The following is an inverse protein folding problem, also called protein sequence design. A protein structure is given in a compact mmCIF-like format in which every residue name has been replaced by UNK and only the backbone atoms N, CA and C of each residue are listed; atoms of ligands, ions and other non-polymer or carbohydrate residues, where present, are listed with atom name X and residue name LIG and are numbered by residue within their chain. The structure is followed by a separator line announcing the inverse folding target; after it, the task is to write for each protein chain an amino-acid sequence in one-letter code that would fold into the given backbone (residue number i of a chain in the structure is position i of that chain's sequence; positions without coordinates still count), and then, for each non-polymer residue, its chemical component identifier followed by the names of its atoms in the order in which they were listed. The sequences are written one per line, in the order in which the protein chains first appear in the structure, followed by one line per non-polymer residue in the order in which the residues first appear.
data_IF_699127915374
#
_entry.id   IF_699127915374
#
_cell.length_a   1.000
_cell.length_b   1.000
_cell.length_c   1.000
_cell.angle_alpha   90.00
_cell.angle_beta   90.00
_cell.angle_gamma   90.00
#
_symmetry.space_group_name_H-M   'P 1'
#
loop_
_entity.id
_entity.type
_entity.pdbx_description
1 polymer ?
#
# COMPACT_ATOMS: atom_id res chain seq x y z
N UNK A 1 24.70 -20.62 -5.63
CA UNK A 1 23.43 -19.83 -5.86
C UNK A 1 22.13 -21.02 -5.87
N UNK A 2 21.27 -20.84 -5.04
CA UNK A 2 19.87 -21.51 -5.09
C UNK A 2 19.45 -21.66 -6.22
N UNK A 3 18.69 -22.39 -6.58
CA UNK A 3 18.29 -22.96 -7.72
C UNK A 3 16.66 -23.44 -7.63
N UNK A 4 16.41 -23.48 -6.59
CA UNK A 4 15.06 -24.24 -6.28
C UNK A 4 14.82 -23.34 -4.67
N UNK A 5 13.16 -23.03 -5.22
CA UNK A 5 12.92 -22.37 -3.60
C UNK A 5 11.19 -23.42 -3.61
N UNK A 6 11.26 -23.91 -1.98
CA UNK A 6 9.85 -24.29 -1.12
C UNK A 6 9.58 -23.12 -0.67
N UNK A 7 8.02 -22.92 -0.42
CA UNK A 7 7.74 -22.27 0.08
C UNK A 7 7.44 -21.65 1.81
N UNK A 8 6.62 -23.00 1.75
CA UNK A 8 6.32 -23.98 2.80
C UNK A 8 6.59 -25.32 3.11
N UNK A 9 6.93 -26.00 4.29
CA UNK A 9 7.40 -27.29 4.54
C UNK A 9 6.21 -28.15 3.92
N UNK A 10 4.68 -27.86 3.98
CA UNK A 10 3.45 -28.59 3.38
C UNK A 10 3.94 -28.72 2.04
N UNK A 11 4.46 -27.89 1.37
CA UNK A 11 4.21 -27.68 0.05
C UNK A 11 4.86 -29.34 -0.71
N UNK A 12 4.02 -29.42 -1.95
CA UNK A 12 3.84 -30.64 -2.77
C UNK A 12 4.79 -30.14 -3.94
N UNK A 13 4.68 -28.72 -4.39
CA UNK A 13 5.68 -28.31 -5.22
C UNK A 13 6.38 -27.19 -4.64
N UNK A 14 7.67 -27.29 -6.21
CA UNK A 14 8.77 -26.55 -5.40
C UNK A 14 8.96 -25.59 -6.93
N UNK A 15 9.01 -24.30 -6.78
CA UNK A 15 9.58 -23.47 -7.67
C UNK A 15 10.68 -23.39 -8.28
N UNK A 16 10.99 -23.42 -9.52
CA UNK A 16 12.26 -22.75 -10.27
C UNK A 16 12.59 -21.67 -10.21
N UNK A 17 14.17 -21.43 -9.85
CA UNK A 17 14.40 -20.19 -9.52
C UNK A 17 15.05 -19.49 -11.02
N UNK A 18 15.43 -20.69 -11.91
CA UNK A 18 16.50 -20.82 -12.77
C UNK A 18 15.58 -21.77 -13.90
N UNK A 19 16.27 -21.95 -15.10
CA UNK A 19 15.95 -22.98 -15.96
C UNK A 19 16.78 -24.06 -15.43
N UNK A 20 15.84 -25.27 -15.72
CA UNK A 20 16.27 -26.49 -15.11
C UNK A 20 16.13 -27.54 -15.87
N UNK A 21 17.11 -28.02 -16.53
CA UNK A 21 16.96 -29.43 -17.29
C UNK A 21 16.49 -30.79 -17.07
N UNK A 22 15.76 -31.71 -17.33
CA UNK A 22 15.70 -32.60 -17.01
C UNK A 22 16.94 -33.24 -16.88
N UNK A 23 17.06 -34.65 -15.74
CA UNK A 23 18.08 -35.21 -15.06
C UNK A 23 18.86 -34.63 -14.44
N UNK A 24 18.44 -33.72 -13.63
CA UNK A 24 18.94 -32.65 -13.06
C UNK A 24 18.42 -33.14 -11.77
N UNK A 25 19.21 -33.12 -10.45
CA UNK A 25 18.52 -33.69 -9.24
C UNK A 25 18.94 -32.82 -8.42
N UNK A 26 17.97 -32.56 -7.13
CA UNK A 26 17.89 -31.65 -6.08
C UNK A 26 17.44 -32.61 -4.85
N UNK A 27 18.31 -32.05 -4.05
CA UNK A 27 18.50 -32.10 -2.80
C UNK A 27 17.76 -31.72 -2.15
N UNK A 28 16.19 -32.08 -1.42
CA UNK A 28 15.88 -31.21 -0.25
C UNK A 28 15.17 -31.95 0.99
N UNK A 29 15.71 -31.19 2.34
CA UNK A 29 15.43 -32.82 3.24
C UNK A 29 16.68 -33.59 3.14
N UNK A 30 15.62 -34.70 3.46
CA UNK A 30 16.29 -36.20 3.19
C UNK A 30 15.89 -36.69 2.12
N UNK A 31 15.11 -35.70 0.98
CA UNK A 31 14.82 -36.39 -0.23
C UNK A 31 15.66 -35.80 -1.54
N UNK A 32 15.89 -36.70 -2.23
CA UNK A 32 16.35 -36.96 -3.73
C UNK A 32 15.13 -36.47 -4.71
N UNK A 33 15.41 -35.65 -5.65
CA UNK A 33 14.33 -35.42 -6.69
C UNK A 33 15.18 -34.87 -7.87
N UNK A 34 14.61 -36.15 -8.73
CA UNK A 34 15.49 -35.91 -10.16
C UNK A 34 14.07 -35.64 -10.79
N UNK A 35 14.48 -34.23 -11.83
CA UNK A 35 13.40 -33.89 -12.71
C UNK A 35 13.46 -34.91 -14.16
N UNK A 36 11.96 -35.15 -14.29
CA UNK A 36 11.82 -35.64 -15.38
C UNK A 36 11.73 -34.80 -16.89
N UNK A 37 11.30 -33.47 -16.46
CA UNK A 37 10.85 -32.98 -17.30
C UNK A 37 11.87 -31.64 -17.06
N UNK A 38 12.00 -30.76 -18.28
CA UNK A 38 12.49 -29.35 -18.00
C UNK A 38 11.52 -28.67 -17.19
N UNK A 39 12.02 -27.84 -16.63
CA UNK A 39 11.21 -26.32 -15.66
C UNK A 39 11.72 -25.48 -15.85
N UNK A 40 10.65 -24.17 -16.82
CA UNK A 40 11.67 -23.56 -17.02
C UNK A 40 11.70 -22.23 -15.49
N UNK A 41 12.03 -21.07 -15.15
CA UNK A 41 12.13 -20.31 -15.00
C UNK A 41 11.05 -19.82 -14.10
N UNK A 42 10.44 -19.37 -12.38
CA UNK A 42 9.03 -19.81 -12.35
C UNK A 42 8.33 -20.45 -12.35
N UNK A 43 8.87 -21.61 -13.16
CA UNK A 43 7.74 -22.29 -13.06
C UNK A 43 8.02 -23.59 -11.69
N UNK A 44 7.24 -24.47 -11.72
CA UNK A 44 6.96 -25.30 -10.25
C UNK A 44 7.33 -26.61 -11.05
N UNK A 45 7.57 -27.92 -10.21
CA UNK A 45 7.69 -29.33 -10.34
C UNK A 45 7.06 -30.10 -8.95
N UNK A 46 6.61 -30.98 -8.99
CA UNK A 46 6.26 -31.78 -7.85
C UNK A 46 6.98 -32.43 -7.48
N UNK A 47 7.36 -32.32 -6.06
CA UNK A 47 8.21 -33.08 -5.14
C UNK A 47 7.82 -34.62 -4.93
N UNK A 48 6.68 -34.80 -5.33
CA UNK A 48 6.18 -37.01 -5.04
C UNK A 48 5.33 -37.10 -6.30
N UNK A 49 4.82 -38.44 -6.08
CA UNK A 49 3.70 -38.20 -7.30
C UNK A 49 2.66 -38.16 -6.94
N UNK A 50 1.73 -37.45 -7.71
CA UNK A 50 0.61 -37.02 -7.60
C UNK A 50 -0.24 -37.72 -8.37
N UNK A 51 -1.90 -38.41 -8.04
CA UNK A 51 -2.78 -39.46 -8.83
C UNK A 51 -3.41 -38.27 -8.84
N UNK A 52 -4.15 -38.77 -10.35
CA UNK A 52 -5.47 -37.78 -10.57
C UNK A 52 -6.62 -37.33 -9.64
N UNK A 53 -6.51 -36.28 -9.53
CA UNK A 53 -7.34 -35.74 -8.54
C UNK A 53 -6.70 -35.34 -7.51
N UNK A 54 -5.45 -35.80 -7.19
CA UNK A 54 -4.74 -35.43 -5.95
C UNK A 54 -4.29 -34.04 -6.07
N UNK A 55 -3.99 -33.73 -4.53
CA UNK A 55 -4.04 -32.14 -4.21
C UNK A 55 -2.79 -31.66 -4.85
N UNK A 56 -2.59 -30.42 -5.32
CA UNK A 56 -0.84 -29.82 -5.34
C UNK A 56 -1.19 -28.51 -4.65
N UNK A 57 -0.45 -28.32 -3.84
CA UNK A 57 0.03 -27.18 -2.79
C UNK A 57 1.14 -26.62 -2.90
N UNK A 58 0.58 -25.50 -2.65
CA UNK A 58 2.34 -24.03 -2.37
C UNK A 58 1.59 -22.88 -1.55
N UNK A 59 2.66 -22.95 -0.54
CA UNK A 59 1.77 -21.38 0.61
C UNK A 59 1.70 -22.68 1.77
N UNK A 60 1.44 -23.20 1.87
CA UNK A 60 0.78 -24.00 3.08
C UNK A 60 -0.79 -24.45 2.46
N UNK A 61 -1.04 -24.43 1.37
CA UNK A 61 -2.56 -24.37 1.28
C UNK A 61 -2.73 -25.14 -0.27
N UNK A 62 -3.92 -25.89 -0.35
CA UNK A 62 -4.07 -26.56 -1.82
C UNK A 62 -4.33 -25.18 -2.67
N UNK A 63 -3.94 -25.58 -3.74
CA UNK A 63 -4.21 -24.36 -5.28
C UNK A 63 -4.72 -25.24 -6.50
N UNK A 64 -4.40 -26.42 -6.62
CA UNK A 64 -4.86 -27.06 -7.43
C UNK A 64 -5.62 -28.43 -7.21
N UNK A 65 -5.91 -29.18 -8.35
CA UNK A 65 -5.76 -31.22 -8.68
C UNK A 65 -5.13 -30.82 -9.72
N UNK A 66 -4.35 -32.37 -9.68
CA UNK A 66 -3.84 -33.17 -10.87
C UNK A 66 -5.38 -32.89 -12.12
N UNK A 67 -4.81 -32.90 -13.19
CA UNK A 67 -5.79 -33.61 -14.12
C UNK A 67 -5.72 -34.91 -14.90
N UNK A 68 -4.54 -35.47 -14.32
CA UNK A 68 -3.89 -36.67 -14.84
C UNK A 68 -2.88 -36.85 -13.83
N UNK A 69 -2.67 -38.12 -13.60
CA UNK A 69 -1.13 -38.57 -13.03
C UNK A 69 0.13 -37.54 -13.47
N UNK A 70 0.96 -37.17 -12.41
CA UNK A 70 1.72 -36.19 -12.45
C UNK A 70 3.25 -36.97 -11.47
N UNK A 71 4.29 -37.52 -12.78
CA UNK A 71 4.88 -38.09 -11.62
C UNK A 71 6.13 -37.07 -10.51
N UNK A 72 6.93 -37.58 -9.64
CA UNK A 72 8.02 -36.67 -9.19
C UNK A 72 9.15 -36.18 -9.90
N UNK A 73 9.28 -34.79 -9.75
CA UNK A 73 10.01 -34.07 -10.93
C UNK A 73 9.69 -33.69 -12.16
N UNK A 74 8.28 -33.87 -12.09
CA UNK A 74 7.54 -33.16 -13.44
C UNK A 74 6.98 -31.78 -12.95
N UNK A 75 7.15 -30.85 -14.63
CA UNK A 75 6.68 -29.74 -14.36
C UNK A 75 5.27 -29.77 -14.31
N UNK A 76 5.04 -28.36 -13.13
CA UNK A 76 3.58 -28.25 -13.23
C UNK A 76 3.25 -27.33 -14.90
N UNK A 77 2.09 -27.67 -15.34
CA UNK A 77 1.67 -26.47 -16.62
C UNK A 77 0.28 -26.32 -16.15
N UNK A 78 -0.75 -25.68 -16.94
CA UNK A 78 -1.95 -25.27 -17.16
C UNK A 78 -2.52 -26.55 -17.74
N UNK A 79 -2.14 -27.56 -17.95
CA UNK A 79 -2.85 -28.81 -18.84
C UNK A 79 -2.17 -29.98 -17.66
N UNK A 80 -1.51 -29.90 -16.63
CA UNK A 80 -1.52 -31.18 -15.53
C UNK A 80 -2.71 -30.97 -14.60
N UNK A 81 -2.62 -29.48 -14.41
CA UNK A 81 -3.73 -28.76 -13.12
C UNK A 81 -4.42 -28.40 -13.67
N UNK A 82 -5.40 -28.37 -12.55
CA UNK A 82 -6.53 -27.60 -12.52
C UNK A 82 -6.78 -26.70 -11.05
N UNK A 83 -7.56 -25.58 -11.20
CA UNK A 83 -7.88 -24.67 -10.07
C UNK A 83 -8.62 -25.34 -8.90
N UNK A 84 -8.35 -25.73 -7.54
CA UNK A 84 -9.15 -26.03 -6.69
C UNK A 84 -8.93 -25.17 -5.55
N UNK A 85 -10.01 -24.66 -4.81
CA UNK A 85 -9.64 -24.21 -3.52
C UNK A 85 -9.97 -25.00 -2.35
N UNK A 86 -9.89 -25.30 -1.30
CA UNK A 86 -10.34 -25.77 -0.23
C UNK A 86 -11.90 -25.36 0.27
N UNK A 87 -12.60 -26.22 0.41
CA UNK A 87 -14.14 -25.34 0.78
C UNK A 87 -14.00 -24.85 2.45
N UNK A 88 -14.41 -23.52 2.16
CA UNK A 88 -14.39 -23.03 3.58
C UNK A 88 -15.41 -22.87 4.27
N UNK A 89 -14.79 -23.94 5.51
CA UNK A 89 -15.99 -23.97 6.78
C UNK A 89 -15.85 -23.07 7.68
N UNK A 90 -17.00 -22.25 8.08
CA UNK A 90 -17.34 -21.58 9.06
C UNK A 90 -17.48 -21.96 10.58
N UNK A 91 -17.54 -23.24 10.62
CA UNK A 91 -17.67 -23.70 11.49
C UNK A 91 -16.26 -24.55 12.43
N UNK A 92 -14.99 -24.61 11.84
CA UNK A 92 -13.51 -24.53 12.03
C UNK A 92 -12.93 -23.24 12.25
N UNK A 93 -13.56 -22.10 12.16
CA UNK A 93 -12.80 -21.32 12.46
C UNK A 93 -12.06 -21.01 14.02
N UNK A 94 -11.12 -21.78 14.40
CA UNK A 94 -10.47 -21.49 15.80
C UNK A 94 -10.30 -19.94 15.48
N UNK A 95 -10.70 -19.35 16.70
CA UNK A 95 -9.70 -17.98 16.59
C UNK A 95 -8.54 -17.86 16.53
N UNK A 96 -8.25 -16.38 15.32
CA UNK A 96 -7.54 -16.43 15.11
C UNK A 96 -6.79 -15.31 16.37
N UNK A 97 -5.66 -16.08 17.13
CA UNK A 97 -4.88 -15.70 18.19
C UNK A 97 -3.72 -15.34 17.50
N UNK A 98 -3.64 -13.80 16.85
CA UNK A 98 -2.32 -13.02 16.43
C UNK A 98 -1.36 -13.26 17.36
N UNK A 99 -0.55 -13.90 17.34
CA UNK A 99 1.14 -13.38 18.30
C UNK A 99 1.70 -12.46 17.22
N UNK A 100 2.03 -11.24 18.36
CA UNK A 100 3.05 -10.08 17.82
C UNK A 100 4.52 -10.74 17.89
N UNK A 101 4.94 -10.76 16.61
CA UNK A 101 6.06 -10.99 16.53
C UNK A 101 7.05 -10.67 17.94
N UNK A 102 8.22 -10.84 18.10
CA UNK A 102 9.28 -10.26 19.06
C UNK A 102 10.15 -9.18 18.10
N UNK A 103 9.91 -7.99 18.79
CA UNK A 103 10.50 -6.83 18.28
C UNK A 103 11.31 -6.40 19.40
N UNK A 104 11.96 -6.71 20.46
CA UNK A 104 13.00 -7.02 21.09
C UNK A 104 14.31 -6.28 20.64
N UNK A 105 14.61 -6.80 19.96
CA UNK A 105 15.89 -6.54 18.68
C UNK A 105 15.95 -4.97 18.73
N UNK A 106 14.68 -4.17 18.03
CA UNK A 106 14.46 -2.96 17.48
C UNK A 106 14.38 -2.06 18.65
N UNK A 107 14.04 -2.53 19.88
CA UNK A 107 13.63 -1.76 21.20
C UNK A 107 14.19 -0.63 21.61
N UNK A 108 15.57 -0.74 20.96
CA UNK A 108 16.43 0.41 21.17
C UNK A 108 16.40 1.83 19.95
N UNK A 109 16.10 1.45 18.92
CA UNK A 109 16.04 2.14 17.66
C UNK A 109 15.20 3.40 17.57
N UNK A 110 15.39 4.47 17.08
CA UNK A 110 14.71 5.81 17.75
C UNK A 110 15.07 6.34 15.89
N UNK A 111 13.80 7.09 15.88
CA UNK A 111 14.36 8.13 14.60
C UNK A 111 14.02 9.58 14.78
N UNK A 112 14.24 10.36 14.42
CA UNK A 112 13.95 11.85 14.46
C UNK A 112 12.48 12.23 13.72
N UNK A 113 11.17 12.06 14.48
CA UNK A 113 10.11 12.07 14.04
C UNK A 113 9.58 13.73 15.18
N UNK A 114 8.41 13.94 14.74
CA UNK A 114 7.46 14.97 15.26
C UNK A 114 6.75 14.74 15.56
N UNK A 115 6.76 14.71 17.66
CA UNK A 115 5.83 14.25 18.41
C UNK A 115 5.02 15.56 18.61
N UNK A 116 3.62 14.57 18.68
CA UNK A 116 2.36 14.84 18.86
C UNK A 116 1.81 15.17 19.85
N UNK A 117 0.79 15.98 20.30
CA UNK A 117 0.51 16.51 21.52
C UNK A 117 -0.46 15.00 22.27
N UNK A 118 -0.91 14.26 20.90
CA UNK A 118 -1.81 13.24 21.51
C UNK A 118 -0.40 12.03 21.21
N UNK A 119 0.55 12.10 21.65
CA UNK A 119 1.28 11.06 21.65
C UNK A 119 2.40 10.33 20.44
N UNK A 120 1.28 10.63 18.89
CA UNK A 120 1.88 10.13 17.51
C UNK A 120 3.05 11.08 17.43
N UNK A 121 3.29 9.95 16.24
CA UNK A 121 4.64 10.44 15.98
C UNK A 121 4.81 10.46 14.28
N UNK A 122 4.91 12.00 13.81
CA UNK A 122 4.95 12.26 12.80
C UNK A 122 6.09 12.18 11.80
N UNK A 123 6.72 11.46 10.64
CA UNK A 123 7.77 11.17 10.47
C UNK A 123 7.99 12.80 8.92
N UNK A 124 6.70 13.66 8.63
CA UNK A 124 6.79 15.12 7.95
C UNK A 124 5.85 15.61 8.57
N UNK A 125 5.84 16.95 8.52
CA UNK A 125 4.64 18.15 8.99
C UNK A 125 4.18 18.90 7.70
N UNK A 126 2.76 18.86 7.42
CA UNK A 126 1.91 19.05 6.24
C UNK A 126 0.55 19.73 7.21
N UNK A 127 0.60 21.23 5.86
CA UNK A 127 -0.75 21.78 6.55
C UNK A 127 -1.71 20.92 4.81
N UNK A 128 -2.17 20.89 5.15
CA UNK A 128 -3.49 20.18 4.69
C UNK A 128 -4.50 21.49 4.12
N UNK A 129 -4.92 21.41 2.73
CA UNK A 129 -6.34 22.40 1.75
C UNK A 129 -7.05 21.31 1.43
N UNK A 130 -8.65 21.36 1.86
CA UNK A 130 -8.99 20.77 0.64
C UNK A 130 -10.75 20.83 0.87
N UNK A 131 -11.53 21.19 -0.38
CA UNK A 131 -12.79 21.32 -0.18
C UNK A 131 -13.52 20.10 0.09
N UNK A 132 -14.92 20.20 0.66
CA UNK A 132 -15.39 19.69 1.16
C UNK A 132 -16.65 18.95 -0.34
N UNK A 133 -16.44 19.82 -1.42
CA UNK A 133 -17.28 19.62 -2.82
C UNK A 133 -15.87 19.72 -4.32
N UNK A 134 -16.15 18.94 -4.98
CA UNK A 134 -15.59 19.17 -6.18
C UNK A 134 -15.60 20.20 -6.98
N UNK A 135 -16.20 21.14 -7.11
CA UNK A 135 -16.43 22.54 -7.72
C UNK A 135 -15.22 23.29 -7.56
N UNK A 136 -14.44 23.08 -6.06
CA UNK A 136 -13.93 23.94 -5.31
C UNK A 136 -12.22 23.63 -5.38
N UNK A 137 -12.15 22.18 -6.14
CA UNK A 137 -10.79 21.58 -6.26
C UNK A 137 -9.79 22.72 -6.91
N UNK A 138 -10.40 23.36 -8.32
CA UNK A 138 -9.09 24.53 -8.93
C UNK A 138 -9.17 25.40 -8.34
N UNK A 139 -9.80 25.96 -7.37
CA UNK A 139 -9.83 26.87 -6.20
C UNK A 139 -8.76 26.73 -5.75
N UNK A 140 -9.26 25.73 -4.59
CA UNK A 140 -8.08 24.91 -3.46
C UNK A 140 -6.67 24.92 -4.16
N UNK A 141 -6.64 24.06 -4.87
CA UNK A 141 -5.15 23.78 -5.81
C UNK A 141 -4.48 25.32 -6.37
N UNK A 142 -5.33 25.61 -7.16
CA UNK A 142 -4.36 27.47 -7.35
C UNK A 142 -3.93 27.54 -6.07
N UNK A 143 -4.96 27.82 -4.71
CA UNK A 143 -4.26 28.61 -3.42
C UNK A 143 -3.18 27.81 -3.05
N UNK A 144 -2.83 26.65 -3.27
CA UNK A 144 -1.94 25.50 -2.81
C UNK A 144 -0.60 25.97 -3.69
N UNK A 145 -1.12 25.78 -4.67
CA UNK A 145 0.16 26.18 -5.27
C UNK A 145 0.72 27.84 -4.89
N UNK A 146 -0.25 28.63 -5.16
CA UNK A 146 0.28 30.55 -4.25
C UNK A 146 1.20 30.39 -3.02
N UNK A 147 0.30 29.63 -2.33
CA UNK A 147 0.93 29.46 -0.46
C UNK A 147 2.38 28.71 -1.04
N UNK A 148 2.68 27.67 -1.52
CA UNK A 148 3.79 26.81 -1.26
C UNK A 148 4.90 27.51 -2.27
N UNK A 149 4.61 28.46 -3.34
CA UNK A 149 5.43 29.49 -4.11
C UNK A 149 5.52 30.39 -3.09
N UNK A 150 5.07 31.41 -2.05
CA UNK A 150 5.04 32.75 -1.23
C UNK A 150 5.98 31.63 0.13
N UNK A 151 5.89 30.87 0.36
CA UNK A 151 6.33 30.25 1.48
C UNK A 151 7.69 29.26 1.36
N UNK A 152 8.11 29.54 0.36
CA UNK A 152 9.15 28.58 -0.26
C UNK A 152 9.16 27.10 -0.27
N UNK A 153 7.94 26.61 -0.16
CA UNK A 153 7.79 25.06 -0.50
C UNK A 153 7.76 24.53 -1.79
N UNK A 154 8.02 25.32 -3.00
CA UNK A 154 7.98 24.92 -3.90
C UNK A 154 9.36 23.76 -5.07
N UNK A 155 8.94 23.17 -5.44
CA UNK A 155 10.46 22.75 -6.11
C UNK A 155 10.40 23.46 -7.06
N UNK A 156 11.12 24.36 -7.75
CA UNK A 156 11.47 24.71 -8.91
C UNK A 156 12.70 24.08 -9.83
N UNK A 157 12.76 22.60 -9.56
CA UNK A 157 13.83 22.43 -10.79
C UNK A 157 13.14 22.09 -12.07
N UNK A 158 11.67 21.90 -12.59
CA UNK A 158 11.88 21.57 -13.47
C UNK A 158 11.39 23.06 -14.47
N UNK A 159 10.89 24.09 -13.74
CA UNK A 159 10.69 25.55 -13.72
C UNK A 159 12.25 26.54 -13.92
N UNK A 160 13.22 26.08 -13.38
CA UNK A 160 14.74 26.19 -13.69
C UNK A 160 15.44 25.05 -14.88
N UNK A 161 14.97 23.62 -15.17
CA UNK A 161 14.99 23.41 -16.89
C UNK A 161 14.65 24.08 -17.38
N UNK A 162 13.32 24.38 -17.66
CA UNK A 162 12.38 25.14 -19.07
C UNK A 162 13.20 26.39 -19.10
N UNK A 163 13.33 27.23 -18.10
CA UNK A 163 14.19 28.16 -18.35
C UNK A 163 15.38 28.24 -19.40
N UNK A 164 16.19 27.41 -18.83
CA UNK A 164 17.31 27.11 -18.86
C UNK A 164 17.31 26.60 -20.89
N UNK A 165 16.28 26.10 -21.32
CA UNK A 165 15.99 25.80 -22.49
C UNK A 165 15.60 27.11 -23.07
N UNK A 166 15.31 28.41 -22.51
CA UNK A 166 14.36 29.44 -23.34
C UNK A 166 15.20 30.31 -23.54
N UNK A 167 16.08 30.94 -22.17
CA UNK A 167 17.10 31.67 -22.04
C UNK A 167 17.72 31.99 -21.38
N UNK A 168 18.69 30.77 -21.33
CA UNK A 168 20.57 30.82 -21.35
C UNK A 168 20.55 31.22 -19.71
N UNK A 169 19.67 31.51 -19.02
CA UNK A 169 19.81 32.16 -17.33
C UNK A 169 19.14 31.75 -16.75
N UNK A 170 20.26 31.50 -15.86
CA UNK A 170 19.81 30.54 -14.62
C UNK A 170 19.41 31.48 -12.92
N UNK A 171 19.19 32.35 -13.04
CA UNK A 171 18.81 33.00 -12.19
C UNK A 171 17.54 33.05 -11.38
N UNK A 172 16.38 31.70 -11.08
CA UNK A 172 15.59 31.99 -10.10
C UNK A 172 16.31 31.83 -8.83
N UNK A 173 16.17 33.26 -8.10
CA UNK A 173 15.53 33.77 -6.44
C UNK A 173 15.11 32.70 -5.84
N UNK A 174 15.81 31.51 -4.92
CA UNK A 174 14.52 30.57 -4.22
C UNK A 174 14.53 31.44 -2.89
N UNK A 175 13.03 31.33 -2.97
CA UNK A 175 12.50 31.54 -1.93
C UNK A 175 12.35 31.00 -0.56
N UNK A 176 13.38 32.18 0.55
CA UNK A 176 14.02 31.26 1.98
C UNK A 176 12.56 30.22 2.59
N UNK A 177 12.26 29.39 2.80
CA UNK A 177 11.56 28.64 3.60
C UNK A 177 10.73 29.79 5.16
N UNK A 178 10.04 30.33 4.56
CA UNK A 178 9.30 31.04 5.83
C UNK A 178 9.24 30.38 7.53
N UNK A 179 8.48 29.05 7.07
CA UNK A 179 8.46 28.14 8.30
C UNK A 179 9.38 26.63 8.09
N UNK A 180 10.54 26.38 8.55
CA UNK A 180 11.24 25.24 8.40
C UNK A 180 11.04 24.15 8.99
N UNK A 181 9.98 24.14 10.03
CA UNK A 181 9.02 22.74 10.45
C UNK A 181 7.94 22.56 9.87
N UNK A 182 7.77 22.92 8.79
CA UNK A 182 6.73 22.68 7.83
C UNK A 182 7.21 22.50 6.63
N UNK A 183 6.76 21.23 6.14
CA UNK A 183 7.41 20.60 4.95
C UNK A 183 6.95 21.42 3.62
N UNK A 184 5.25 21.53 3.90
CA UNK A 184 4.32 22.50 2.67
C UNK A 184 3.15 22.16 3.17
N UNK A 185 2.76 22.63 2.37
CA UNK A 185 1.02 22.60 1.74
C UNK A 185 0.72 21.61 0.66
N UNK A 186 -0.43 20.57 1.01
CA UNK A 186 -0.73 19.83 0.53
C UNK A 186 -2.30 19.71 0.09
N UNK A 187 -2.52 19.77 -1.08
CA UNK A 187 -3.92 19.69 -1.62
C UNK A 187 -4.60 18.46 -1.67
N UNK A 188 -5.60 18.16 -1.41
CA UNK A 188 -6.50 17.03 -1.70
C UNK A 188 -7.68 17.52 -2.23
N UNK A 189 -7.88 16.82 -3.45
CA UNK A 189 -9.00 17.23 -4.17
C UNK A 189 -10.11 16.19 -4.00
N UNK A 190 -11.35 16.34 -4.22
CA UNK A 190 -12.10 15.20 -4.26
C UNK A 190 -13.46 15.15 -5.43
N UNK A 191 -13.81 13.79 -5.44
CA UNK A 191 -14.49 13.99 -6.75
C UNK A 191 -16.35 13.76 -6.38
N UNK A 192 -16.57 14.31 -5.43
CA UNK A 192 -18.00 14.13 -4.47
C UNK A 192 -18.40 15.12 -4.43
N UNK A 193 -19.48 15.33 -3.30
CA UNK A 193 -19.67 16.38 -2.12
C UNK A 193 -20.69 17.15 -2.44
N UNK A 194 -20.95 17.15 -3.73
CA UNK A 194 -22.81 18.02 -4.03
C UNK A 194 -23.46 16.76 -5.18
N UNK A 195 -24.83 16.91 -4.65
CA UNK A 195 -25.37 16.17 -5.90
C UNK A 195 -25.04 14.43 -5.73
N UNK A 196 -24.26 13.83 -4.83
CA UNK A 196 -24.40 12.26 -4.50
C UNK A 196 -25.11 11.70 -3.70
N UNK A 197 -25.26 10.77 -3.60
CA UNK A 197 -25.50 9.96 -2.20
C UNK A 197 -25.01 10.39 -0.53
N UNK A 198 -25.96 10.57 0.24
CA UNK A 198 -25.43 11.14 1.77
C UNK A 198 -24.54 9.84 2.12
N UNK A 199 -24.60 8.63 1.94
CA UNK A 199 -23.61 8.21 2.60
C UNK A 199 -21.82 7.90 1.48
N UNK A 200 -22.26 8.44 0.16
CA UNK A 200 -21.19 8.81 -0.40
C UNK A 200 -20.20 9.73 0.32
N UNK A 201 -20.90 11.10 0.62
CA UNK A 201 -21.13 11.98 1.56
C UNK A 201 -19.94 11.87 2.33
N UNK A 202 -20.68 11.21 3.53
CA UNK A 202 -20.65 10.86 4.94
C UNK A 202 -18.94 10.01 4.65
N UNK A 203 -18.86 8.83 3.98
CA UNK A 203 -17.36 8.15 3.85
C UNK A 203 -16.42 9.01 3.41
N UNK A 204 -16.95 10.26 2.43
CA UNK A 204 -15.57 10.81 1.70
C UNK A 204 -15.44 11.83 3.27
N UNK A 205 -16.31 12.46 3.84
CA UNK A 205 -15.97 12.83 5.15
C UNK A 205 -15.06 11.87 5.66
N UNK A 206 -15.57 11.17 6.30
CA UNK A 206 -14.79 9.70 7.19
C UNK A 206 -13.62 9.84 6.51
N UNK A 207 -12.83 9.37 5.33
CA UNK A 207 -11.60 9.81 4.70
C UNK A 207 -10.75 11.22 5.25
N UNK A 208 -11.74 12.43 4.91
CA UNK A 208 -11.03 13.38 4.82
C UNK A 208 -10.74 13.51 6.49
N UNK A 209 -11.57 13.29 7.30
CA UNK A 209 -11.43 13.00 9.08
C UNK A 209 -10.08 12.28 9.06
N UNK A 210 -9.88 11.30 8.72
CA UNK A 210 -8.55 10.31 8.73
C UNK A 210 -7.12 11.32 8.43
N UNK A 211 -7.40 11.88 7.43
CA UNK A 211 -6.55 12.67 6.92
C UNK A 211 -5.70 13.81 7.93
N UNK A 212 -6.80 14.66 8.18
CA UNK A 212 -6.63 15.51 9.06
C UNK A 212 -6.31 14.81 10.53
N UNK A 213 -6.98 13.72 11.08
CA UNK A 213 -6.25 13.11 12.21
C UNK A 213 -4.80 12.65 11.99
N UNK A 214 -4.41 12.46 10.57
CA UNK A 214 -2.67 11.78 10.73
C UNK A 214 -1.46 12.30 11.25
N UNK A 215 -0.88 11.67 11.97
CA UNK A 215 0.35 12.86 12.43
C UNK A 215 1.10 13.46 11.65
N UNK A 216 0.71 13.16 10.63
CA UNK A 216 2.31 14.40 9.74
C UNK A 216 1.37 15.16 9.25
N UNK A 217 0.08 15.41 9.50
CA UNK A 217 -0.64 16.63 9.61
C UNK A 217 -0.69 17.25 10.48
N UNK A 218 -0.01 18.59 10.74
CA UNK A 218 -0.34 19.67 11.46
C UNK A 218 -1.22 20.64 11.89
N UNK A 219 -2.33 20.81 10.75
CA UNK A 219 -3.75 21.92 10.59
C UNK A 219 -4.07 21.38 9.16
N UNK A 220 -5.60 21.91 8.99
CA UNK A 220 -5.82 21.92 7.79
C UNK A 220 -6.81 23.12 8.02
N UNK A 221 -6.93 23.52 6.46
CA UNK A 221 -7.85 24.46 6.37
C UNK A 221 -9.04 23.44 5.17
N UNK A 222 -10.36 24.10 5.45
CA UNK A 222 -11.69 23.39 4.65
C UNK A 222 -12.45 24.05 4.17
N UNK A 223 -12.65 24.26 2.81
CA UNK A 223 -13.63 24.94 1.95
C UNK A 223 -14.51 24.12 2.16
N UNK A 224 -15.49 24.90 2.51
CA UNK A 224 -17.15 24.27 2.39
C UNK A 224 -18.40 25.49 2.04
N UNK A 225 -18.87 25.57 0.41
CA UNK A 225 -19.43 26.60 0.36
C UNK A 225 -20.84 26.45 0.76
N UNK A 226 -21.53 25.54 1.52
CA UNK A 226 -22.54 25.90 2.14
C UNK A 226 -23.60 25.15 0.93
N UNK A 227 -23.52 25.00 -0.26
CA UNK A 227 -24.38 24.75 -1.22
C UNK A 227 -24.14 23.21 -1.15
N UNK A 228 -23.00 22.48 -0.92
CA UNK A 228 -23.12 20.78 -0.80
C UNK A 228 -23.70 20.26 -0.01
N UNK A 229 -23.15 18.91 -0.31
CA UNK A 229 -24.52 17.91 0.73
C UNK A 229 -23.21 17.94 1.93
N UNK A 230 -22.21 17.79 1.62
CA UNK A 230 -20.56 16.82 2.67
C UNK A 230 -20.53 18.59 3.63
N UNK A 231 -21.00 18.78 4.41
CA UNK A 231 -20.98 20.40 4.85
C UNK A 231 -19.77 19.81 5.92
N UNK A 232 -19.75 21.29 6.19
CA UNK A 232 -18.68 21.06 7.25
C UNK A 232 -19.44 20.51 8.63
N UNK A 233 -20.60 20.52 9.46
CA UNK A 233 -21.04 20.27 10.24
C UNK A 233 -20.66 17.98 10.19
N UNK A 234 -20.69 17.64 8.82
CA UNK A 234 -20.67 16.11 8.55
C UNK A 234 -19.63 16.12 8.44
N UNK A 235 -18.45 16.86 8.16
CA UNK A 235 -16.97 16.73 8.80
C UNK A 235 -16.45 16.68 9.68
N UNK A 236 -17.05 18.13 10.91
CA UNK A 236 -16.93 17.39 11.99
C UNK A 236 -17.23 16.39 12.77
N UNK A 237 -18.86 15.94 12.55
CA UNK A 237 -19.40 14.44 13.44
C UNK A 237 -18.18 13.48 12.86
N UNK A 238 -17.79 13.50 11.93
CA UNK A 238 -16.77 12.36 11.37
C UNK A 238 -15.06 12.66 11.71
N UNK A 239 -14.59 13.92 12.19
CA UNK A 239 -13.31 13.97 12.78
C UNK A 239 -13.59 13.87 14.89
N UNK A 240 -14.87 14.09 14.79
CA UNK A 240 -14.91 13.83 16.43
C UNK A 240 -15.46 12.58 16.81
N UNK A 241 -15.95 11.49 15.82
CA UNK A 241 -16.26 10.19 16.13
C UNK A 241 -15.06 9.16 16.01
N UNK A 242 -14.18 10.08 15.38
CA UNK A 242 -12.91 9.30 15.33
C UNK A 242 -11.86 9.77 16.18
N UNK A 243 -11.22 11.10 15.86
CA UNK A 243 -11.01 11.84 17.37
C UNK A 243 -11.22 12.68 18.33
N UNK A 244 -12.00 12.43 19.19
CA UNK A 244 -12.40 13.35 20.20
C UNK A 244 -11.80 14.35 20.93
N UNK A 245 -10.68 14.23 21.10
CA UNK A 245 -10.05 15.06 21.52
C UNK A 245 -8.84 15.91 20.27
N UNK A 246 -9.47 15.99 19.21
CA UNK A 246 -8.73 16.27 18.23
C UNK A 246 -8.30 18.04 18.49
N UNK A 247 -7.44 18.51 18.38
CA UNK A 247 -6.77 19.60 18.59
C UNK A 247 -5.93 20.49 18.19
N UNK A 248 -5.71 19.65 16.99
CA UNK A 248 -5.29 20.61 15.46
C UNK A 248 -5.77 21.86 15.03
N UNK A 249 -5.16 22.78 14.54
CA UNK A 249 -5.62 23.94 13.96
C UNK A 249 -6.59 23.85 12.58
N UNK A 250 -7.77 24.20 12.66
CA UNK A 250 -9.02 24.25 11.29
C UNK A 250 -9.19 25.43 10.97
N UNK A 251 -9.08 25.96 9.86
CA UNK A 251 -9.84 26.49 9.24
C UNK A 251 -10.53 26.78 8.39
#
# INVERSE_FOLDING_TARGET
MQKILRIDSNDNLIVALKDLHAGESFSWDDDNITLVTDVKAKHKFATQDIPLDGIVSMYGTPVGKATRPIVKGEAITVDNIRHYAAPVTLEDVEPYHWQAPDVSEWSTRTFKGYVRDDGRVGTASYWLVFPLVFCENRNVSKLTNALNDALGYTNNSLKKFALNLTSGSDELIETARMFPHIEGVRCITVTSGCGGATSDCETMCDVLAAYADHPNVIGMTVFSLGCEKAQQKMFKDALARRNPEFDKPAL
#
